data_IF_745799738723
#
_entry.id   IF_745799738723
#
_cell.length_a   1.000
_cell.length_b   1.000
_cell.length_c   1.000
_cell.angle_alpha   90.00
_cell.angle_beta   90.00
_cell.angle_gamma   90.00
#
_symmetry.space_group_name_H-M   'P 1'
#
loop_
_entity.id
_entity.type
_entity.pdbx_description
1 polymer ?
#
# COMPACT_ATOMS: atom_id res chain seq x y z
N UNK A 1 -25.95 -45.25 -10.82
CA UNK A 1 -24.85 -44.25 -10.01
C UNK A 1 -25.05 -44.78 -8.87
N UNK A 2 -23.43 -45.60 -8.54
CA UNK A 2 -23.58 -45.85 -7.03
C UNK A 2 -23.89 -45.30 -5.86
N UNK A 3 -24.77 -45.14 -5.13
CA UNK A 3 -25.23 -44.35 -3.79
C UNK A 3 -24.17 -44.12 -2.99
N UNK A 4 -23.12 -44.79 -2.72
CA UNK A 4 -21.85 -44.82 -2.07
C UNK A 4 -20.82 -43.67 -2.88
N UNK A 5 -20.89 -43.39 -4.02
CA UNK A 5 -20.51 -42.32 -5.52
C UNK A 5 -21.08 -41.16 -4.93
N UNK A 6 -22.11 -41.18 -4.94
CA UNK A 6 -22.53 -39.96 -4.46
C UNK A 6 -22.56 -39.44 -3.43
N UNK A 7 -22.62 -40.25 -2.33
CA UNK A 7 -21.91 -39.44 -0.87
C UNK A 7 -20.52 -39.41 -0.46
N UNK A 8 -19.78 -39.40 -1.09
CA UNK A 8 -18.07 -39.09 -1.32
C UNK A 8 -18.15 -37.60 -2.07
N UNK A 9 -18.77 -37.77 -3.04
CA UNK A 9 -18.72 -36.53 -4.08
C UNK A 9 -19.14 -35.69 -3.28
N UNK A 10 -20.08 -35.97 -2.34
CA UNK A 10 -21.30 -34.35 -1.99
C UNK A 10 -19.84 -34.14 -0.85
N UNK A 11 -19.79 -35.28 0.03
CA UNK A 11 -18.58 -35.35 1.01
C UNK A 11 -17.30 -34.24 0.91
N UNK A 12 -16.53 -34.50 -0.50
CA UNK A 12 -15.65 -33.87 -0.65
C UNK A 12 -15.90 -31.84 -1.10
N UNK A 13 -17.32 -31.94 -1.76
CA UNK A 13 -17.62 -30.87 -2.18
C UNK A 13 -17.81 -29.62 -0.34
N UNK A 14 -18.54 -30.17 0.12
CA UNK A 14 -18.69 -30.05 1.56
C UNK A 14 -17.25 -29.88 2.60
N UNK A 15 -16.37 -30.37 2.16
CA UNK A 15 -14.69 -30.23 2.75
C UNK A 15 -14.25 -28.70 1.79
N UNK A 16 -14.15 -29.08 0.87
CA UNK A 16 -14.03 -27.95 -0.16
C UNK A 16 -14.32 -26.62 0.09
N UNK A 17 -15.73 -26.62 0.29
CA UNK A 17 -16.36 -25.58 0.14
C UNK A 17 -16.21 -25.12 1.79
N UNK A 18 -15.76 -25.97 2.94
CA UNK A 18 -15.46 -25.40 3.87
C UNK A 18 -14.11 -24.53 4.26
N UNK A 19 -12.96 -25.37 3.64
CA UNK A 19 -11.79 -24.78 3.40
C UNK A 19 -11.61 -23.64 2.72
N UNK A 20 -12.25 -23.24 1.23
CA UNK A 20 -12.22 -22.10 0.87
C UNK A 20 -13.07 -21.12 1.66
N UNK A 21 -14.03 -21.48 2.40
CA UNK A 21 -15.26 -20.39 3.17
C UNK A 21 -14.14 -19.74 4.65
N UNK A 22 -13.31 -20.98 5.23
CA UNK A 22 -12.38 -20.01 5.83
C UNK A 22 -11.23 -19.51 5.63
N UNK A 23 -10.46 -19.90 4.19
CA UNK A 23 -9.69 -19.69 3.73
C UNK A 23 -9.88 -17.98 3.54
N UNK A 24 -11.15 -17.95 2.61
CA UNK A 24 -11.65 -15.95 2.10
C UNK A 24 -11.96 -15.89 3.60
N UNK A 25 -12.81 -16.28 4.42
CA UNK A 25 -12.75 -15.04 5.60
C UNK A 25 -11.72 -15.39 6.68
N UNK A 26 -10.87 -15.65 6.68
CA UNK A 26 -9.00 -15.75 6.91
C UNK A 26 -8.34 -14.51 6.63
N UNK A 27 -8.85 -14.11 5.98
CA UNK A 27 -8.41 -12.95 4.85
C UNK A 27 -8.68 -11.78 4.17
N UNK A 28 -8.36 -10.67 4.42
CA UNK A 28 -9.07 -9.44 3.50
C UNK A 28 -7.97 -8.72 2.20
N UNK A 29 -8.59 -8.09 1.62
CA UNK A 29 -7.86 -7.61 0.41
C UNK A 29 -7.61 -5.93 0.56
N UNK A 30 -6.30 -5.36 0.65
CA UNK A 30 -5.85 -4.10 0.62
C UNK A 30 -5.37 -3.78 -0.55
N UNK A 31 -5.66 -2.57 -0.70
CA UNK A 31 -5.27 -1.81 -1.86
C UNK A 31 -4.90 -0.34 -1.87
N UNK A 32 -3.19 -0.62 -1.98
CA UNK A 32 -2.54 0.86 -1.36
C UNK A 32 -2.53 1.72 -2.90
N UNK A 33 -2.51 3.01 -2.36
CA UNK A 33 -2.91 4.26 -3.32
C UNK A 33 -1.96 5.65 -3.16
N UNK A 34 -1.50 6.18 -3.98
CA UNK A 34 -0.55 7.35 -3.24
C UNK A 34 -1.15 8.53 -4.18
N UNK A 35 -1.16 9.62 -3.34
CA UNK A 35 -1.32 10.80 -4.13
C UNK A 35 -0.67 12.04 -3.16
N UNK A 36 -0.01 13.41 -3.92
CA UNK A 36 0.62 14.07 -3.72
C UNK A 36 -0.35 15.69 -3.07
N UNK A 37 0.01 16.39 -2.64
CA UNK A 37 -1.02 17.85 -2.41
C UNK A 37 -0.70 18.57 -4.21
N UNK A 38 -1.38 19.21 -4.13
CA UNK A 38 -1.46 19.98 -5.21
C UNK A 38 -0.22 20.87 -5.56
N UNK A 39 0.07 21.18 -6.82
CA UNK A 39 1.47 21.41 -7.02
C UNK A 39 1.45 22.76 -7.50
N UNK A 40 1.73 23.41 -6.81
CA UNK A 40 1.21 25.29 -7.58
C UNK A 40 2.09 25.31 -9.04
N UNK A 41 3.17 24.76 -9.13
CA UNK A 41 3.97 24.87 -10.58
C UNK A 41 3.62 23.13 -11.10
N UNK A 42 3.11 23.75 -12.44
CA UNK A 42 3.37 22.77 -13.63
C UNK A 42 4.80 22.01 -13.74
N UNK A 43 5.62 22.78 -13.77
CA UNK A 43 6.80 22.85 -14.19
C UNK A 43 8.32 21.74 -13.60
N UNK A 44 7.39 21.21 -12.27
CA UNK A 44 8.34 19.84 -11.24
C UNK A 44 7.39 18.89 -11.22
N UNK A 45 7.73 18.11 -12.01
CA UNK A 45 7.31 16.31 -11.57
C UNK A 45 8.65 15.55 -10.81
N UNK A 46 8.04 14.59 -9.91
CA UNK A 46 8.58 14.37 -9.39
C UNK A 46 8.11 12.43 -9.36
N UNK A 47 9.32 12.05 -9.88
CA UNK A 47 8.98 10.36 -9.71
C UNK A 47 9.54 9.89 -8.59
N UNK A 48 8.86 8.83 -8.28
CA UNK A 48 8.68 8.22 -6.87
C UNK A 48 9.70 6.41 -7.31
N UNK A 49 10.16 5.75 -6.99
CA UNK A 49 10.80 4.48 -7.58
C UNK A 49 10.75 3.57 -6.38
N UNK A 50 9.58 2.55 -6.24
CA UNK A 50 9.45 2.04 -4.93
C UNK A 50 9.52 0.51 -4.94
N UNK A 51 10.23 0.29 -4.16
CA UNK A 51 11.06 -1.40 -4.36
C UNK A 51 10.23 -2.47 -3.65
N UNK A 52 9.83 -2.10 -2.55
CA UNK A 52 8.55 -3.18 -2.17
C UNK A 52 7.79 -2.06 -0.66
N UNK A 53 6.73 -2.59 -0.46
CA UNK A 53 6.02 -2.50 0.72
C UNK A 53 5.33 -3.37 0.96
N UNK A 54 5.45 -2.82 2.31
CA UNK A 54 5.00 -3.74 3.81
C UNK A 54 4.39 -3.06 4.36
N UNK A 55 2.99 -3.76 5.36
CA UNK A 55 2.18 -3.42 6.33
C UNK A 55 2.54 -4.18 7.59
N UNK A 56 2.67 -3.02 8.74
CA UNK A 56 2.64 -3.19 9.94
C UNK A 56 1.12 -3.83 10.90
N UNK A 57 1.59 -5.69 11.67
CA UNK A 57 0.58 -5.79 12.16
C UNK A 57 0.64 -5.24 13.60
N UNK A 58 -0.54 -4.91 14.37
CA UNK A 58 -0.43 -3.95 15.79
C UNK A 58 -0.34 -5.25 16.97
N UNK A 59 -0.83 -6.22 16.90
CA UNK A 59 -0.74 -7.35 17.98
C UNK A 59 0.53 -8.73 17.52
N UNK A 60 1.17 -8.40 16.81
CA UNK A 60 2.63 -9.60 16.63
C UNK A 60 3.43 -9.15 17.72
N UNK A 61 4.18 -10.16 18.16
CA UNK A 61 5.15 -9.88 19.13
C UNK A 61 6.39 -10.28 18.45
N UNK A 62 6.69 -10.77 17.53
CA UNK A 62 7.46 -11.08 17.03
C UNK A 62 7.75 -10.44 15.69
N UNK A 63 8.91 -10.69 15.04
CA UNK A 63 10.17 -9.16 13.90
C UNK A 63 8.81 -10.08 12.76
N UNK A 64 7.96 -11.00 12.89
CA UNK A 64 7.37 -11.13 11.52
C UNK A 64 5.96 -10.58 11.24
N UNK A 65 5.86 -9.00 12.23
CA UNK A 65 4.74 -7.92 12.47
C UNK A 65 4.52 -7.76 11.15
N UNK A 66 6.05 -7.88 10.22
CA UNK A 66 5.63 -7.01 8.66
C UNK A 66 4.91 -7.85 7.68
N UNK A 67 4.14 -7.59 6.85
CA UNK A 67 3.57 -8.20 5.49
C UNK A 67 3.99 -7.77 4.62
N UNK A 68 4.34 -8.19 3.33
CA UNK A 68 4.43 -7.75 2.22
C UNK A 68 3.46 -7.57 1.57
N UNK A 69 3.13 -6.28 1.47
CA UNK A 69 2.09 -6.28 -0.14
C UNK A 69 2.72 -6.18 -1.81
N UNK A 70 3.87 -5.59 -1.44
CA UNK A 70 4.65 -6.11 -2.88
C UNK A 70 5.60 -5.78 -3.14
N UNK A 71 6.59 -6.92 -3.76
CA UNK A 71 8.33 -6.82 -3.97
C UNK A 71 8.42 -6.24 -5.43
N UNK A 72 7.45 -5.73 -6.25
CA UNK A 72 7.25 -5.37 -7.72
C UNK A 72 7.95 -3.97 -6.94
N UNK A 73 9.27 -3.16 -8.27
CA UNK A 73 9.52 -2.54 -8.31
C UNK A 73 8.36 -1.24 -9.47
N UNK A 74 7.75 -0.54 -8.51
CA UNK A 74 6.82 0.49 -9.63
C UNK A 74 7.75 2.11 -9.47
N UNK A 75 7.73 2.61 -10.41
CA UNK A 75 8.00 4.10 -10.78
C UNK A 75 6.67 4.94 -11.13
N UNK A 76 5.66 5.90 -9.98
CA UNK A 76 5.21 6.83 -10.15
C UNK A 76 5.55 8.36 -10.02
N UNK A 77 4.88 9.07 -10.77
CA UNK A 77 4.60 10.25 -10.59
C UNK A 77 4.02 10.88 -9.31
N UNK A 78 4.39 11.31 -8.65
CA UNK A 78 3.77 12.13 -7.77
C UNK A 78 2.86 13.09 -7.86
N UNK A 79 1.57 12.96 -8.14
CA UNK A 79 0.38 14.09 -8.72
C UNK A 79 -0.71 14.32 -7.90
N UNK A 80 -1.72 14.93 -8.27
CA UNK A 80 -2.94 15.11 -7.25
C UNK A 80 -4.07 14.68 -7.81
N UNK A 81 -3.95 13.40 -8.42
CA UNK A 81 -4.88 12.49 -8.86
C UNK A 81 -4.12 10.97 -8.29
N UNK A 82 -5.08 10.66 -7.62
CA UNK A 82 -5.30 9.28 -6.78
C UNK A 82 -4.48 8.36 -7.81
N UNK A 83 -3.40 7.47 -7.64
CA UNK A 83 -2.72 6.58 -8.44
C UNK A 83 -2.63 5.03 -7.16
N UNK A 84 -3.11 4.34 -8.75
CA UNK A 84 -3.30 2.80 -8.16
C UNK A 84 -1.46 2.24 -7.86
N UNK A 85 -1.12 1.73 -6.43
CA UNK A 85 0.03 1.13 -6.58
C UNK A 85 0.06 -0.49 -6.80
N UNK A 86 -0.48 -0.88 -5.83
CA UNK A 86 -0.66 -2.28 -5.83
C UNK A 86 -1.95 -2.87 -5.27
N UNK A 87 -1.94 -4.28 -4.79
CA UNK A 87 -3.30 -4.58 -4.14
C UNK A 87 -2.50 -6.27 -3.59
N UNK A 88 -2.95 -6.72 -2.29
CA UNK A 88 -2.25 -8.05 -1.60
C UNK A 88 -3.65 -8.40 -0.98
N UNK A 89 -4.16 -9.69 -0.96
CA UNK A 89 -4.82 -10.24 0.08
C UNK A 89 -4.03 -11.16 1.45
N UNK A 90 -4.32 -10.04 2.45
CA UNK A 90 -3.24 -10.84 3.65
C UNK A 90 -4.36 -11.06 5.12
N UNK A 91 -3.47 -11.51 5.78
CA UNK A 91 -4.44 -12.12 7.23
C UNK A 91 -5.50 -10.79 7.72
N UNK A 92 -6.72 -11.13 7.94
CA UNK A 92 -7.47 -10.08 8.82
C UNK A 92 -6.78 -9.74 10.04
N UNK A 93 -6.89 -8.66 10.64
CA UNK A 93 -6.38 -7.97 11.41
C UNK A 93 -6.32 -6.45 11.61
N UNK A 94 -5.78 -5.88 12.77
CA UNK A 94 -5.62 -4.81 13.09
C UNK A 94 -3.74 -4.31 12.56
N UNK A 95 -3.39 -2.97 11.79
CA UNK A 95 -2.34 -2.69 11.35
C UNK A 95 -2.59 -1.37 11.49
N UNK A 96 -1.29 -0.42 11.60
CA UNK A 96 -1.25 1.22 12.00
C UNK A 96 0.48 1.36 11.18
N UNK A 97 0.64 1.11 10.41
CA UNK A 97 2.31 1.28 9.61
C UNK A 97 2.34 1.12 8.45
N UNK A 98 2.89 1.47 7.75
CA UNK A 98 2.92 0.92 6.41
C UNK A 98 4.38 1.46 6.24
N UNK A 99 5.56 0.72 5.69
CA UNK A 99 6.78 1.10 4.79
C UNK A 99 6.80 1.20 3.22
N UNK A 100 7.49 1.98 2.69
CA UNK A 100 7.59 2.24 1.27
C UNK A 100 8.95 1.67 1.11
N UNK A 101 9.84 1.01 1.00
CA UNK A 101 11.21 1.22 -0.10
C UNK A 101 11.05 2.04 -1.23
N UNK A 102 12.07 2.53 -1.18
CA UNK A 102 12.33 3.89 -2.07
C UNK A 102 13.78 3.63 -2.49
N UNK A 103 13.47 2.79 -3.90
CA UNK A 103 15.15 2.82 -4.82
C UNK A 103 15.24 3.77 -5.35
N UNK A 104 14.90 4.80 -5.98
CA UNK A 104 14.89 5.89 -6.22
C UNK A 104 14.16 7.11 -6.53
N UNK A 105 14.64 8.70 -5.99
CA UNK A 105 14.15 9.75 -6.67
C UNK A 105 14.12 10.53 -7.78
N UNK A 106 13.39 10.95 -8.84
CA UNK A 106 14.08 11.64 -9.49
C UNK A 106 12.98 12.91 -10.32
N UNK A 107 13.76 14.02 -10.11
CA UNK A 107 12.93 15.21 -10.03
C UNK A 107 13.18 15.95 -11.57
N UNK A 108 12.20 16.00 -12.72
CA UNK A 108 12.13 16.89 -13.60
C UNK A 108 11.91 18.41 -13.44
N UNK A 109 12.31 19.40 -13.62
CA UNK A 109 12.27 20.64 -13.90
C UNK A 109 12.38 21.09 -15.20
N UNK A 110 11.21 21.46 -15.71
CA UNK A 110 11.03 21.83 -17.07
C UNK A 110 11.36 20.71 -18.01
N UNK A 111 12.46 20.67 -18.69
CA UNK A 111 13.22 19.64 -19.74
C UNK A 111 14.22 18.73 -19.28
N UNK A 112 14.57 19.31 -17.85
CA UNK A 112 16.04 18.91 -17.28
C UNK A 112 15.57 18.04 -16.31
N UNK A 113 15.98 16.89 -16.24
CA UNK A 113 15.87 15.27 -15.12
C UNK A 113 17.46 15.46 -14.31
N UNK A 114 16.73 15.64 -12.82
CA UNK A 114 17.67 15.78 -11.27
C UNK A 114 17.55 14.84 -10.67
N UNK A 115 18.57 14.07 -10.05
CA UNK A 115 18.60 13.06 -9.67
C UNK A 115 18.03 13.53 -8.45
N UNK A 116 17.23 13.04 -7.19
CA UNK A 116 16.86 13.64 -5.88
C UNK A 116 17.43 12.45 -4.84
N UNK A 117 18.84 13.02 -3.76
CA UNK A 117 18.91 12.29 -2.72
C UNK A 117 17.74 11.84 -2.01
N UNK A 118 17.34 11.35 -1.30
CA UNK A 118 16.74 10.42 -0.74
C UNK A 118 17.56 10.52 0.71
N UNK A 119 16.83 11.27 2.00
CA UNK A 119 17.03 11.19 3.45
C UNK A 119 17.22 9.87 3.83
N UNK A 120 16.44 8.88 3.49
CA UNK A 120 16.08 7.63 3.51
C UNK A 120 15.57 7.05 2.55
N UNK A 121 16.20 5.42 2.28
CA UNK A 121 15.49 4.53 1.59
C UNK A 121 14.43 4.04 1.95
N UNK A 122 14.03 4.25 3.64
CA UNK A 122 12.74 3.42 3.92
C UNK A 122 11.58 4.93 4.55
N UNK A 123 10.43 5.00 4.38
CA UNK A 123 9.62 5.68 4.56
C UNK A 123 8.96 4.92 5.44
N UNK A 124 8.91 5.52 6.10
CA UNK A 124 8.05 5.02 7.93
C UNK A 124 6.94 5.61 7.73
N UNK A 125 5.34 5.28 7.67
CA UNK A 125 4.07 5.96 7.93
C UNK A 125 2.97 5.61 8.79
N UNK A 126 2.26 5.98 9.30
CA UNK A 126 1.75 5.57 10.22
C UNK A 126 0.59 6.09 9.56
N UNK A 127 -0.33 5.10 10.12
CA UNK A 127 -1.76 4.37 9.35
C UNK A 127 -2.99 5.82 10.55
N UNK A 128 -3.34 6.91 10.16
CA UNK A 128 -3.93 7.51 10.75
C UNK A 128 -5.45 6.44 11.47
N UNK A 129 -5.41 6.68 12.69
CA UNK A 129 -6.63 5.60 13.40
C UNK A 129 -6.22 3.99 13.29
N UNK A 130 -5.27 3.83 12.63
CA UNK A 130 -5.06 2.01 11.88
C UNK A 130 -5.90 1.85 11.09
N UNK A 131 -5.86 0.73 10.40
CA UNK A 131 -6.60 0.27 9.43
C UNK A 131 -7.11 -1.80 10.28
N UNK A 132 -8.40 -1.71 10.05
CA UNK A 132 -8.86 -3.08 11.07
C UNK A 132 -9.61 -3.80 9.90
N UNK A 133 -8.50 -5.13 9.03
CA UNK A 133 -9.07 -5.71 8.08
C UNK A 133 -9.98 -7.08 8.08
N UNK A 134 -11.27 -6.91 7.59
CA UNK A 134 -11.83 -8.14 8.16
C UNK A 134 -11.82 -9.10 7.11
N UNK A 135 -12.08 -10.19 7.51
CA UNK A 135 -12.26 -11.37 6.35
C UNK A 135 -12.79 -11.10 5.33
N UNK A 136 -13.10 -11.52 3.98
CA UNK A 136 -13.57 -11.38 3.21
C UNK A 136 -13.83 -9.75 2.54
N UNK A 137 -13.37 -8.55 3.48
CA UNK A 137 -13.51 -7.34 3.34
C UNK A 137 -12.54 -7.01 1.82
N UNK A 138 -12.30 -5.72 1.59
CA UNK A 138 -11.52 -4.83 0.88
C UNK A 138 -11.49 -3.60 1.81
N UNK A 139 -9.71 -3.09 2.01
CA UNK A 139 -9.80 -1.91 2.58
C UNK A 139 -8.56 -0.88 1.40
N UNK A 140 -9.21 -0.07 1.65
CA UNK A 140 -8.23 0.77 0.40
C UNK A 140 -7.12 1.83 1.32
N UNK A 141 -6.03 2.04 1.35
CA UNK A 141 -4.97 2.76 1.46
C UNK A 141 -4.61 4.00 1.21
N UNK A 142 -4.61 5.47 1.44
CA UNK A 142 -3.97 6.19 0.71
C UNK A 142 -3.06 6.96 1.30
N UNK A 143 -1.40 6.84 0.35
CA UNK A 143 -0.79 7.51 1.06
C UNK A 143 -0.53 8.95 0.53
N UNK A 144 -0.59 9.93 1.20
CA UNK A 144 -0.55 11.33 1.08
C UNK A 144 0.73 11.95 1.31
N UNK A 145 1.84 12.60 0.37
CA UNK A 145 2.92 12.96 0.11
C UNK A 145 2.48 14.56 0.44
N UNK A 146 3.01 15.46 1.51
CA UNK A 146 3.05 16.62 1.63
C UNK A 146 3.25 18.02 0.43
N UNK A 147 2.30 18.89 0.18
CA UNK A 147 2.93 20.23 -0.66
C UNK A 147 4.33 20.16 -0.61
N UNK A 148 5.24 20.12 -1.39
CA UNK A 148 6.55 20.32 -1.83
C UNK A 148 6.40 22.37 -3.07
N UNK A 149 6.34 23.14 -1.59
CA UNK A 149 6.21 24.18 -2.84
C UNK A 149 7.18 24.64 -3.23
N UNK A 150 7.72 25.78 -4.23
CA UNK A 150 9.04 26.06 -4.51
C UNK A 150 9.00 28.11 -4.34
N UNK A 151 9.14 28.41 -3.61
CA UNK A 151 8.20 29.93 -3.15
C UNK A 151 9.55 31.02 -3.10
N UNK A 152 9.92 31.72 -3.24
CA UNK A 152 10.73 32.98 -2.90
C UNK A 152 12.28 32.56 -3.25
N UNK A 153 12.92 31.39 -4.00
CA UNK A 153 13.77 31.01 -4.20
C UNK A 153 14.18 29.90 -3.10
N UNK A 154 13.11 29.47 -2.28
CA UNK A 154 13.37 28.42 -1.27
C UNK A 154 12.08 27.24 -1.64
N UNK A 155 12.60 26.33 -1.99
CA UNK A 155 11.72 25.12 -1.29
C UNK A 155 11.45 24.71 0.37
N UNK A 156 9.99 24.89 0.20
CA UNK A 156 8.70 24.92 1.43
C UNK A 156 8.95 23.59 1.22
N UNK A 157 8.67 22.32 2.32
CA UNK A 157 8.53 21.05 2.55
C UNK A 157 7.64 21.23 3.76
N UNK A 158 6.11 20.79 3.90
CA UNK A 158 5.79 20.62 4.83
C UNK A 158 6.00 18.99 5.43
N UNK A 159 6.41 18.89 6.57
CA UNK A 159 7.07 17.84 7.09
C UNK A 159 5.84 16.31 7.33
N UNK A 160 5.30 15.86 6.64
CA UNK A 160 4.01 14.85 7.01
C UNK A 160 4.07 14.17 5.78
N UNK A 161 4.40 12.76 5.76
CA UNK A 161 3.65 12.00 4.89
C UNK A 161 2.58 10.90 5.85
N UNK A 162 1.48 10.95 5.38
CA UNK A 162 0.21 10.46 5.74
C UNK A 162 -0.40 9.04 5.16
N UNK A 163 -0.91 8.60 6.09
CA UNK A 163 -1.61 7.50 5.26
C UNK A 163 -2.98 7.21 5.88
N UNK A 164 -3.77 6.79 5.15
CA UNK A 164 -5.32 6.84 6.09
C UNK A 164 -6.33 5.71 4.81
N UNK A 165 -7.17 4.75 5.86
CA UNK A 165 -8.27 3.67 4.80
C UNK A 165 -9.35 5.16 4.16
N UNK A 166 -9.24 5.17 3.28
CA UNK A 166 -10.00 5.76 2.45
C UNK A 166 -11.38 4.35 1.69
N UNK A 167 -12.49 4.69 2.65
CA UNK A 167 -13.32 3.87 2.23
C UNK A 167 -14.40 4.06 0.90
#
# INVERSE_FOLDING_TARGET
>A
MNKLLIAGVILIILIAGGLYGYYYFSTGTVKIYLQDAPSSSQLLKIYLTISSIMIHRTNSTNSSAWITISNKTITVLLSSNMTFLTSARIPAGEYNEIFLQISAAQVTIGNVNVSAKLPSEVLKIHIINGMDLKGGSTESLLISFPHIAYANGQVIISPSITAQVIS
#
